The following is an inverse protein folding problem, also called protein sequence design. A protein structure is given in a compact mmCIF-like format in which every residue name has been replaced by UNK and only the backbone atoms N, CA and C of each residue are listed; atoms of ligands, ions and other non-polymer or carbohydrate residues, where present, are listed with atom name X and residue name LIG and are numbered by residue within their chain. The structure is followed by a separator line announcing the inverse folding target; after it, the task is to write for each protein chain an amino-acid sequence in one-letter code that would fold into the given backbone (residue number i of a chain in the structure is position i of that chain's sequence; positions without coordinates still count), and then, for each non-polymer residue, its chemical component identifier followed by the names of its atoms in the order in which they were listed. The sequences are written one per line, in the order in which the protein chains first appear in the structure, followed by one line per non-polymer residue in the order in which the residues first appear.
data_IF_902266383842
#
_entry.id   IF_902266383842
#
_cell.length_a   1.000
_cell.length_b   1.000
_cell.length_c   1.000
_cell.angle_alpha   90.00
_cell.angle_beta   90.00
_cell.angle_gamma   90.00
#
_symmetry.space_group_name_H-M   'P 1'
#
loop_
_entity.id
_entity.type
_entity.pdbx_description
1 polymer ?
#
# COMPACT_ATOMS: atom_id res chain seq x y z
N UNK A 1 27.39 -7.01 14.07
CA UNK A 1 26.04 -6.44 13.75
C UNK A 1 25.51 -5.70 14.78
N UNK A 2 25.24 -4.10 14.59
CA UNK A 2 24.77 -3.06 15.67
C UNK A 2 22.98 -3.19 15.42
N UNK A 3 22.38 -4.11 16.47
CA UNK A 3 21.19 -4.39 16.64
C UNK A 3 20.85 -3.24 16.40
N UNK A 4 20.32 -2.88 15.30
CA UNK A 4 19.15 -1.49 14.88
C UNK A 4 18.01 -1.26 16.10
N UNK A 5 17.80 0.01 16.31
CA UNK A 5 16.41 0.63 17.27
C UNK A 5 15.34 -0.08 17.01
N UNK A 6 15.02 -0.54 16.02
CA UNK A 6 13.46 -1.35 15.30
C UNK A 6 13.90 -2.70 15.95
N UNK A 7 15.09 -3.10 15.31
CA UNK A 7 14.99 -4.63 15.64
C UNK A 7 15.21 -4.98 17.26
N UNK A 8 15.62 -4.19 17.90
CA UNK A 8 15.49 -3.67 20.13
C UNK A 8 13.93 -3.50 20.40
N UNK A 9 13.58 -2.81 19.26
CA UNK A 9 12.21 -2.67 19.83
C UNK A 9 10.96 -3.16 20.00
N UNK A 10 11.23 -3.99 18.33
CA UNK A 10 10.27 -5.18 17.96
C UNK A 10 10.39 -6.70 18.90
N UNK A 11 12.22 -7.02 19.05
CA UNK A 11 12.04 -7.81 20.14
C UNK A 11 11.74 -7.54 21.25
N UNK A 12 11.87 -6.53 22.13
CA UNK A 12 11.25 -6.45 23.81
C UNK A 12 10.23 -6.34 23.44
N UNK A 13 9.14 -5.80 22.19
CA UNK A 13 7.53 -6.00 23.01
C UNK A 13 7.13 -6.64 21.84
N UNK A 14 5.97 -7.13 22.29
CA UNK A 14 4.60 -7.81 21.10
C UNK A 14 3.78 -6.90 20.60
N UNK A 15 3.53 -5.83 21.09
CA UNK A 15 2.24 -5.10 20.50
C UNK A 15 2.92 -3.40 20.11
N UNK A 16 2.27 -3.74 18.65
CA UNK A 16 2.61 -2.76 17.43
C UNK A 16 2.06 -1.51 17.99
N UNK A 17 0.74 -1.20 18.56
CA UNK A 17 0.39 -0.48 19.15
C UNK A 17 1.40 0.58 20.35
N UNK A 18 2.15 -0.45 21.10
CA UNK A 18 3.20 0.47 22.03
C UNK A 18 3.99 0.70 21.67
N UNK A 19 4.35 0.20 20.59
CA UNK A 19 6.10 0.73 20.19
C UNK A 19 5.37 1.61 19.65
N UNK A 20 4.35 2.27 18.80
CA UNK A 20 3.74 3.26 18.12
C UNK A 20 3.85 4.54 19.14
N UNK A 21 3.40 4.04 20.03
CA UNK A 21 3.26 5.15 21.49
C UNK A 21 4.61 5.46 21.83
N UNK A 22 5.48 4.41 22.22
CA UNK A 22 6.88 5.03 22.21
C UNK A 22 7.35 5.94 21.16
N UNK A 23 7.26 5.30 20.49
CA UNK A 23 7.94 5.97 18.62
C UNK A 23 7.08 7.56 19.11
N UNK A 24 5.83 7.42 19.25
CA UNK A 24 5.55 8.68 19.54
C UNK A 24 4.99 9.75 20.27
N UNK A 25 5.42 9.32 21.56
CA UNK A 25 6.02 9.74 22.77
C UNK A 25 7.50 10.14 22.71
N UNK A 26 8.49 9.20 22.17
CA UNK A 26 9.80 9.97 21.89
C UNK A 26 10.07 11.37 21.08
N UNK A 27 8.97 11.30 20.03
CA UNK A 27 9.01 12.65 19.15
C UNK A 27 8.68 13.76 19.57
N UNK A 28 7.86 13.70 20.70
CA UNK A 28 7.42 14.97 21.41
C UNK A 28 8.06 15.46 22.64
N UNK A 29 9.36 14.67 22.40
CA UNK A 29 10.74 15.68 22.59
C UNK A 29 11.22 16.81 22.10
N UNK A 30 11.34 16.24 20.56
CA UNK A 30 11.57 17.13 19.73
C UNK A 30 10.75 18.32 19.79
N UNK A 31 9.08 18.19 19.80
CA UNK A 31 8.77 18.95 19.16
C UNK A 31 8.45 20.10 19.85
N UNK A 32 8.79 21.88 19.54
CA UNK A 32 8.36 23.06 20.44
C UNK A 32 6.92 22.61 21.03
N UNK A 33 7.07 23.19 22.26
CA UNK A 33 5.95 22.83 23.50
C UNK A 33 4.88 23.21 22.91
N UNK A 34 4.66 24.42 22.02
CA UNK A 34 2.82 25.01 21.18
C UNK A 34 2.69 23.95 20.54
N UNK A 35 3.27 22.91 20.25
CA UNK A 35 2.41 21.85 19.64
C UNK A 35 2.20 20.65 20.02
N UNK A 36 1.93 20.71 21.66
CA UNK A 36 1.84 19.84 22.37
C UNK A 36 0.36 19.35 22.36
N UNK A 37 -0.74 19.13 21.66
CA UNK A 37 -2.00 18.69 22.27
C UNK A 37 -2.05 17.72 23.18
N UNK A 38 -2.18 18.00 24.42
CA UNK A 38 -2.34 17.57 25.61
C UNK A 38 -1.57 16.32 26.09
N UNK A 39 -2.61 15.63 26.78
CA UNK A 39 -1.37 14.58 27.52
C UNK A 39 -1.19 13.53 27.07
N UNK A 40 -2.42 13.25 25.96
CA UNK A 40 -2.99 11.97 25.13
C UNK A 40 -2.20 12.02 23.86
N UNK A 41 -1.49 10.89 23.21
CA UNK A 41 -1.29 10.41 22.05
C UNK A 41 -2.49 10.86 21.14
N UNK A 42 -2.31 11.96 20.10
CA UNK A 42 -3.41 12.00 18.93
C UNK A 42 -3.27 10.48 17.95
N UNK A 43 -4.56 10.72 16.84
CA UNK A 43 -4.40 9.48 16.01
C UNK A 43 -3.23 10.15 14.78
N UNK A 44 -2.84 11.39 14.73
CA UNK A 44 -2.08 11.86 13.88
C UNK A 44 -0.57 11.66 14.37
N UNK A 45 -0.43 11.54 15.64
CA UNK A 45 0.92 11.23 15.97
C UNK A 45 1.40 9.63 16.03
N UNK A 46 -0.36 9.35 16.43
CA UNK A 46 0.38 7.40 15.66
C UNK A 46 0.24 7.08 15.06
N UNK A 47 -0.17 7.79 13.61
CA UNK A 47 -0.27 7.29 12.60
C UNK A 47 1.11 8.29 11.33
N UNK A 48 1.96 9.06 12.40
CA UNK A 48 3.46 9.50 12.08
C UNK A 48 4.30 9.08 12.73
N UNK A 49 4.32 8.18 13.93
CA UNK A 49 4.97 6.86 14.28
C UNK A 49 5.17 5.88 13.48
N UNK A 50 4.09 5.31 13.22
CA UNK A 50 3.96 3.87 12.42
C UNK A 50 4.35 4.37 10.85
N UNK A 51 4.71 5.75 10.43
CA UNK A 51 5.04 5.80 9.24
C UNK A 51 6.87 5.62 9.49
N UNK A 52 7.03 6.26 10.82
CA UNK A 52 8.25 6.42 11.01
C UNK A 52 8.79 4.65 11.09
N UNK A 53 8.05 4.00 11.86
CA UNK A 53 8.54 2.83 12.01
C UNK A 53 8.65 1.80 10.46
N UNK A 54 7.71 1.90 9.69
CA UNK A 54 7.63 1.79 8.10
C UNK A 54 8.92 2.29 7.53
N UNK A 55 9.16 3.27 7.43
CA UNK A 55 10.78 3.87 7.24
C UNK A 55 11.69 3.31 7.30
N UNK A 56 11.35 3.30 9.08
CA UNK A 56 13.14 2.73 9.21
C UNK A 56 12.98 1.33 9.16
N UNK A 57 12.02 0.95 8.66
CA UNK A 57 12.38 -1.07 7.98
C UNK A 57 12.42 -1.01 7.11
N UNK A 58 11.76 0.01 5.87
CA UNK A 58 12.18 -0.09 4.75
C UNK A 58 13.40 0.48 4.47
N UNK A 59 14.64 0.57 5.38
CA UNK A 59 15.64 1.37 4.86
C UNK A 59 16.78 0.43 5.06
N UNK A 60 16.41 -0.42 6.39
CA UNK A 60 16.73 -1.82 6.77
C UNK A 60 16.85 -2.71 6.05
N UNK A 61 15.41 -3.24 5.01
CA UNK A 61 15.24 -4.19 4.32
C UNK A 61 15.52 -4.26 3.24
N UNK A 62 15.30 -2.63 2.68
CA UNK A 62 15.29 -2.63 1.23
C UNK A 62 16.38 -1.21 0.52
N UNK A 63 17.59 -1.10 1.43
CA UNK A 63 18.28 -0.13 0.95
C UNK A 63 18.50 0.28 -0.61
N UNK A 64 18.25 1.56 -0.77
CA UNK A 64 18.70 2.32 -1.72
C UNK A 64 17.30 2.22 -3.05
N UNK A 65 16.34 1.05 -3.00
CA UNK A 65 14.97 0.72 -3.46
C UNK A 65 14.60 2.25 -3.70
N UNK A 66 14.37 3.13 -2.75
CA UNK A 66 13.36 4.08 -2.81
C UNK A 66 14.35 5.13 -3.49
N UNK A 67 15.82 5.45 -3.78
CA UNK A 67 16.06 6.05 -4.37
C UNK A 67 16.46 6.18 -5.77
N UNK A 68 16.22 4.72 -6.42
CA UNK A 68 16.11 4.46 -7.06
C UNK A 68 15.01 4.30 -8.21
N UNK A 69 13.77 4.14 -7.56
CA UNK A 69 12.07 4.60 -7.79
C UNK A 69 12.35 6.18 -8.48
N UNK A 70 12.82 6.73 -7.15
CA UNK A 70 12.97 8.27 -7.10
C UNK A 70 13.69 9.01 -8.28
N UNK A 71 14.67 8.23 -9.40
CA UNK A 71 15.10 8.78 -9.83
C UNK A 71 15.16 8.16 -11.89
N UNK A 72 14.47 6.74 -11.07
CA UNK A 72 14.50 5.99 -12.57
C UNK A 72 13.10 6.13 -12.72
N UNK A 73 12.08 5.58 -11.85
CA UNK A 73 10.61 6.09 -12.06
C UNK A 73 10.61 4.28 -11.69
N UNK A 74 11.42 3.22 -12.07
CA UNK A 74 11.08 1.86 -12.05
C UNK A 74 12.16 0.98 -11.21
N UNK A 75 12.24 -0.05 -10.45
CA UNK A 75 12.82 -1.41 -10.17
C UNK A 75 13.73 -1.52 -11.18
N UNK A 76 15.20 -1.16 -11.57
CA UNK A 76 16.08 -1.75 -12.52
C UNK A 76 17.30 -2.76 -11.39
N UNK A 77 17.14 -2.53 -10.29
CA UNK A 77 18.30 -3.59 -9.22
C UNK A 77 17.85 -5.26 -9.28
N UNK A 78 18.93 -5.56 -9.67
CA UNK A 78 18.32 -7.09 -9.93
C UNK A 78 17.60 -7.84 -8.88
N UNK A 79 18.55 -7.04 -7.59
CA UNK A 79 18.02 -7.90 -6.27
C UNK A 79 16.45 -7.68 -5.81
N UNK A 80 16.14 -7.13 -6.32
CA UNK A 80 14.77 -6.42 -5.98
C UNK A 80 13.44 -6.74 -7.38
N UNK A 81 14.20 -7.07 -8.66
CA UNK A 81 13.15 -7.39 -9.81
C UNK A 81 11.99 -7.81 -9.23
N UNK A 82 11.86 -8.90 -8.34
CA UNK A 82 10.62 -9.71 -8.08
C UNK A 82 9.51 -8.20 -7.24
N UNK A 83 10.37 -7.53 -7.04
CA UNK A 83 9.22 -6.27 -6.37
C UNK A 83 8.47 -5.61 -7.66
N UNK A 84 9.01 -5.84 -8.57
CA UNK A 84 8.63 -5.43 -10.06
C UNK A 84 7.13 -5.32 -10.12
N UNK A 85 6.64 -6.45 -10.18
CA UNK A 85 5.02 -6.90 -9.86
C UNK A 85 4.39 -6.20 -8.88
N UNK A 86 4.83 -5.63 -7.98
CA UNK A 86 4.32 -4.84 -7.03
C UNK A 86 3.85 -3.70 -8.07
N UNK A 87 4.29 -2.85 -8.80
CA UNK A 87 4.43 -1.64 -8.88
C UNK A 87 4.66 -0.67 -8.07
N UNK A 88 5.56 -0.87 -7.16
CA UNK A 88 6.08 -0.05 -6.33
C UNK A 88 6.57 1.31 -6.23
N UNK A 89 6.13 2.24 -5.79
CA UNK A 89 6.31 3.90 -5.95
C UNK A 89 6.51 4.18 -5.00
N UNK A 90 7.45 5.51 -4.66
CA UNK A 90 7.74 6.37 -3.62
C UNK A 90 6.82 7.34 -3.51
N UNK A 91 5.69 7.51 -2.17
CA UNK A 91 5.10 8.41 -1.83
C UNK A 91 5.55 9.97 -0.99
N UNK A 92 4.59 10.84 -1.24
CA UNK A 92 5.05 12.11 -0.68
C UNK A 92 6.04 12.30 0.73
N UNK A 93 5.54 11.13 1.69
CA UNK A 93 6.48 11.55 2.49
C UNK A 93 7.42 9.94 3.06
N UNK A 94 7.88 9.60 1.51
CA UNK A 94 9.50 9.28 0.95
C UNK A 94 9.04 7.43 1.46
N UNK A 95 7.76 7.12 1.81
CA UNK A 95 7.55 5.71 1.92
C UNK A 95 7.29 5.20 0.40
N UNK A 96 7.89 3.59 0.54
CA UNK A 96 7.65 2.61 -0.07
C UNK A 96 6.59 2.15 -0.54
N UNK A 97 5.02 2.35 -1.36
CA UNK A 97 4.21 2.02 -1.26
C UNK A 97 3.57 1.42 -2.76
N UNK A 98 2.77 0.46 -2.69
CA UNK A 98 2.24 0.28 -3.64
C UNK A 98 0.91 0.32 -4.20
N UNK A 99 1.21 0.21 -5.26
CA UNK A 99 -0.36 1.03 -6.20
C UNK A 99 -1.50 0.14 -6.19
N UNK A 100 -2.27 0.47 -4.94
CA UNK A 100 -3.73 -0.31 -4.70
C UNK A 100 -4.44 -0.18 -6.29
N UNK A 101 -5.34 -1.00 -6.13
CA UNK A 101 -6.71 -0.80 -7.49
C UNK A 101 -7.39 1.19 -7.25
N UNK A 102 -6.21 1.83 -7.32
CA UNK A 102 -6.42 3.05 -7.30
C UNK A 102 -5.73 3.94 -8.25
N UNK A 103 -5.10 3.05 -9.35
CA UNK A 103 -4.82 3.49 -11.06
C UNK A 103 -6.02 3.06 -11.60
N UNK A 104 -6.65 4.33 -12.33
CA UNK A 104 -7.22 4.45 -12.83
C UNK A 104 -7.29 3.21 -14.50
N UNK A 105 -7.98 2.18 -14.50
CA UNK A 105 -8.07 1.01 -15.54
C UNK A 105 -8.65 1.25 -16.95
N UNK A 106 -8.50 1.32 -17.87
CA UNK A 106 -8.91 1.72 -19.08
C UNK A 106 -10.67 0.74 -18.97
N UNK A 107 -11.83 2.02 -19.06
CA UNK A 107 -12.81 1.02 -19.02
C UNK A 107 -13.12 -0.37 -19.82
N UNK A 108 -13.58 -1.59 -19.55
CA UNK A 108 -14.20 -2.12 -20.25
C UNK A 108 -14.95 -2.13 -22.04
N UNK A 109 -13.91 -3.20 -22.59
CA UNK A 109 -14.70 -2.66 -23.95
C UNK A 109 -15.66 -3.92 -24.49
N UNK A 110 -16.72 -4.07 -25.57
CA UNK A 110 -17.37 -4.23 -26.21
C UNK A 110 -16.66 -5.67 -26.89
N UNK A 111 -16.80 -7.42 -26.81
CA UNK A 111 -16.25 -7.70 -27.65
C UNK A 111 -15.18 -7.89 -26.64
N UNK A 112 -14.34 -7.20 -25.55
CA UNK A 112 -13.57 -8.05 -24.74
C UNK A 112 -13.66 -9.30 -24.03
N UNK A 113 -12.65 -10.45 -23.86
CA UNK A 113 -12.59 -11.43 -22.89
C UNK A 113 -12.15 -10.85 -21.84
N UNK A 114 -12.76 -11.69 -20.96
CA UNK A 114 -12.70 -11.59 -19.55
C UNK A 114 -13.19 -13.16 -18.64
N UNK A 115 -12.39 -12.98 -17.54
CA UNK A 115 -12.72 -14.07 -16.26
C UNK A 115 -14.17 -13.71 -15.32
N UNK A 116 -15.39 -14.87 -15.44
CA UNK A 116 -16.37 -14.09 -14.65
C UNK A 116 -16.51 -15.38 -13.99
N UNK A 117 -16.74 -14.99 -12.55
CA UNK A 117 -16.66 -15.82 -11.77
C UNK A 117 -17.98 -16.53 -11.40
N UNK A 118 -18.56 -17.94 -11.90
CA UNK A 118 -19.69 -18.40 -11.95
C UNK A 118 -20.51 -18.58 -10.61
N UNK A 119 -20.98 -18.02 -10.01
CA UNK A 119 -21.81 -18.18 -8.60
C UNK A 119 -22.55 -19.34 -8.66
N UNK A 120 -23.21 -19.40 -9.60
CA UNK A 120 -23.88 -20.85 -9.76
C UNK A 120 -23.69 -22.34 -9.51
N UNK A 121 -22.27 -22.36 -9.96
CA UNK A 121 -21.43 -23.56 -10.05
C UNK A 121 -21.26 -23.91 -8.26
N UNK A 122 -21.31 -25.26 -7.76
CA UNK A 122 -20.09 -25.30 -6.09
C UNK A 122 -18.96 -24.87 -6.91
N UNK A 123 -18.24 -24.20 -6.25
CA UNK A 123 -16.78 -23.92 -6.31
C UNK A 123 -16.70 -22.49 -7.52
N UNK A 124 -15.84 -21.76 -6.49
CA UNK A 124 -15.25 -20.69 -6.96
C UNK A 124 -14.33 -21.06 -8.87
N UNK A 125 -15.10 -21.39 -9.61
CA UNK A 125 -14.90 -21.99 -11.00
C UNK A 125 -14.79 -20.29 -12.40
N UNK A 126 -13.74 -20.28 -12.42
CA UNK A 126 -13.65 -18.51 -13.29
C UNK A 126 -13.55 -19.39 -14.85
N UNK A 127 -14.74 -18.87 -15.57
CA UNK A 127 -14.75 -19.03 -17.11
C UNK A 127 -15.20 -17.76 -17.41
N UNK A 128 -14.20 -18.41 -19.17
CA UNK A 128 -14.11 -16.68 -19.92
C UNK A 128 -15.38 -16.66 -20.35
N UNK A 129 -15.41 -15.31 -20.69
CA UNK A 129 -16.25 -14.50 -21.07
C UNK A 129 -16.39 -13.16 -21.85
N UNK A 130 -17.35 -13.03 -22.76
CA UNK A 130 -16.98 -11.39 -23.61
C UNK A 130 -17.98 -10.98 -23.30
N UNK A 131 -17.39 -9.69 -23.10
CA UNK A 131 -18.45 -8.28 -22.49
C UNK A 131 -19.35 -8.04 -24.01
N UNK A 132 -20.33 -8.37 -24.01
CA UNK A 132 -21.69 -7.83 -24.61
C UNK A 132 -22.57 -6.75 -24.49
N UNK A 133 -22.43 -6.04 -23.13
CA UNK A 133 -22.99 -4.95 -22.88
C UNK A 133 -22.16 -4.07 -21.94
N UNK A 134 -22.06 -2.82 -22.16
CA UNK A 134 -21.56 -1.91 -20.88
C UNK A 134 -22.35 -0.72 -20.56
N UNK A 135 -22.21 -0.59 -18.74
CA UNK A 135 -23.13 0.43 -18.38
C UNK A 135 -22.44 1.86 -17.47
N UNK A 136 -21.97 2.58 -18.03
CA UNK A 136 -21.59 3.64 -17.31
C UNK A 136 -21.69 3.72 -16.06
N UNK A 137 -21.22 3.84 -14.94
CA UNK A 137 -21.46 5.21 -14.07
C UNK A 137 -22.06 6.65 -14.11
N UNK A 138 -22.28 7.46 -12.76
CA UNK A 138 -22.62 8.79 -13.43
C UNK A 138 -21.20 9.62 -13.33
N UNK A 139 -20.22 8.60 -13.08
CA UNK A 139 -18.78 9.02 -13.23
C UNK A 139 -18.15 8.24 -14.05
N UNK A 140 -18.83 7.82 -15.11
CA UNK A 140 -18.12 7.63 -16.65
C UNK A 140 -17.33 5.91 -16.37
N UNK A 141 -17.33 5.54 -15.08
CA UNK A 141 -16.55 4.75 -15.36
C UNK A 141 -17.30 3.27 -15.52
N UNK A 142 -17.24 2.02 -15.71
CA UNK A 142 -17.92 0.79 -15.88
C UNK A 142 -17.72 -0.23 -14.51
N UNK A 143 -18.83 -0.10 -14.14
CA UNK A 143 -18.22 -1.13 -12.27
C UNK A 143 -19.54 -2.15 -12.36
N UNK A 144 -20.29 -2.21 -13.31
CA UNK A 144 -21.11 -3.33 -12.82
C UNK A 144 -22.13 -3.90 -14.03
N UNK A 145 -22.60 -5.46 -14.20
CA UNK A 145 -23.30 -5.82 -15.02
C UNK A 145 -22.92 -6.57 -16.37
N UNK A 146 -21.61 -7.16 -16.40
CA UNK A 146 -21.67 -8.13 -18.09
C UNK A 146 -22.83 -8.97 -17.97
N UNK A 147 -23.94 -8.69 -18.96
CA UNK A 147 -24.74 -9.88 -19.06
C UNK A 147 -23.84 -11.31 -19.69
N UNK A 148 -23.68 -12.53 -19.36
CA UNK A 148 -23.01 -13.50 -20.11
C UNK A 148 -24.38 -13.59 -21.30
N UNK A 149 -23.28 -13.82 -22.67
CA UNK A 149 -23.88 -14.24 -23.86
C UNK A 149 -24.17 -15.67 -23.60
N UNK A 150 -25.71 -16.23 -23.53
CA UNK A 150 -26.11 -17.07 -23.51
C UNK A 150 -25.64 -17.97 -24.57
#
# INVERSE_FOLDING_TARGET
MEQSILSKLLSRYSSLTKIQRIIAYGRRFYLPRALKEGLTITPIEMEEALNKLIYMDQQENFPGLADNLRKRGTITLPKWKHLLALAPFVDSDGLIKRSKWRVDQPNLKLGEVVLVLDEAQLGNKWVLGQVSEIHPGGDGRVRRRLKPKA
#
